data_IF_337252574607
#
_entry.id   IF_337252574607
#
_cell.length_a   1.000
_cell.length_b   1.000
_cell.length_c   1.000
_cell.angle_alpha   90.00
_cell.angle_beta   90.00
_cell.angle_gamma   90.00
#
_symmetry.space_group_name_H-M   'P 1'
#
loop_
_entity.id
_entity.type
_entity.pdbx_description
1 polymer ?
#
# COMPACT_ATOMS: atom_id res chain seq x y z
N UNK A 1 -10.65 -10.17 -22.22
CA UNK A 1 -10.64 -8.72 -22.43
C UNK A 1 -9.08 -8.25 -22.33
N UNK A 2 -9.40 -7.36 -23.34
CA UNK A 2 -7.71 -6.74 -23.21
C UNK A 2 -7.37 -5.76 -21.87
N UNK A 3 -6.33 -6.26 -21.13
CA UNK A 3 -6.07 -5.19 -19.80
C UNK A 3 -5.50 -3.72 -20.38
N UNK A 4 -6.21 -2.77 -19.69
CA UNK A 4 -6.42 -1.44 -19.79
C UNK A 4 -5.91 -0.94 -18.63
N UNK A 5 -4.57 0.59 -18.94
CA UNK A 5 -4.29 1.03 -17.57
C UNK A 5 -5.90 2.09 -16.89
N UNK A 6 -5.84 1.83 -15.63
CA UNK A 6 -6.86 2.77 -15.10
C UNK A 6 -6.65 4.23 -15.11
N UNK A 7 -5.45 4.80 -15.34
CA UNK A 7 -4.91 5.89 -15.06
C UNK A 7 -5.06 6.93 -16.78
N UNK A 8 -4.32 6.19 -18.06
CA UNK A 8 -3.98 6.23 -19.21
C UNK A 8 -4.94 6.58 -19.72
N UNK A 9 -6.10 4.80 -19.80
CA UNK A 9 -6.60 4.03 -21.12
C UNK A 9 -5.48 3.53 -22.21
N UNK A 10 -4.30 4.00 -21.45
CA UNK A 10 -3.34 2.50 -22.43
C UNK A 10 -3.56 1.09 -22.54
N UNK A 11 -3.80 0.61 -23.60
CA UNK A 11 -3.32 -1.12 -23.69
C UNK A 11 -1.96 -1.73 -22.58
N UNK A 12 -2.00 -2.41 -21.52
CA UNK A 12 -1.66 -2.69 -20.74
C UNK A 12 -0.25 -4.01 -21.48
N UNK A 13 1.17 -3.53 -21.44
CA UNK A 13 1.91 -4.92 -22.52
C UNK A 13 2.24 -5.93 -20.80
N UNK A 14 2.32 -6.98 -21.05
CA UNK A 14 2.79 -8.03 -20.21
C UNK A 14 3.93 -8.46 -20.25
N UNK A 15 5.53 -7.80 -19.88
CA UNK A 15 6.58 -8.07 -19.67
C UNK A 15 7.57 -8.36 -18.86
N UNK A 16 8.17 -9.31 -18.96
CA UNK A 16 8.92 -9.86 -17.77
C UNK A 16 10.14 -9.30 -17.62
N UNK A 17 10.15 -8.77 -16.11
CA UNK A 17 10.81 -7.33 -15.69
C UNK A 17 11.52 -8.05 -14.19
N UNK A 18 12.61 -7.70 -13.99
CA UNK A 18 13.27 -7.72 -12.55
C UNK A 18 12.44 -6.54 -11.86
N UNK A 19 11.56 -6.70 -10.89
CA UNK A 19 11.01 -5.65 -9.66
C UNK A 19 11.00 -5.97 -8.10
N UNK A 20 10.39 -5.64 -7.06
CA UNK A 20 10.35 -5.25 -5.85
C UNK A 20 9.02 -5.97 -6.09
N UNK A 21 9.09 -7.43 -5.04
CA UNK A 21 8.14 -7.63 -4.43
C UNK A 21 8.08 -8.03 -3.15
N UNK A 22 6.78 -7.70 -2.43
CA UNK A 22 6.51 -8.67 -0.70
C UNK A 22 5.82 -9.67 -0.85
N UNK A 23 6.27 -10.80 -0.28
CA UNK A 23 5.75 -12.18 0.02
C UNK A 23 3.92 -11.72 0.94
N UNK A 24 3.00 -11.63 0.04
CA UNK A 24 1.66 -11.62 0.98
C UNK A 24 0.99 -12.51 1.27
N UNK A 25 1.01 -14.18 0.86
CA UNK A 25 0.24 -14.91 1.39
C UNK A 25 -0.04 -14.97 3.07
N UNK A 26 1.59 -15.03 3.96
CA UNK A 26 1.27 -15.81 5.22
C UNK A 26 0.71 -14.41 5.95
N UNK A 27 0.74 -13.07 5.40
CA UNK A 27 0.34 -11.49 6.09
C UNK A 27 -1.42 -11.89 5.60
N UNK A 28 -2.00 -12.18 4.52
CA UNK A 28 -3.12 -12.63 4.29
C UNK A 28 -3.85 -13.46 4.92
N UNK A 29 -3.42 -14.76 5.14
CA UNK A 29 -3.17 -15.81 6.08
C UNK A 29 -4.25 -15.10 7.79
N UNK A 30 -2.97 -14.18 8.56
CA UNK A 30 -3.06 -13.80 9.40
C UNK A 30 -4.27 -12.30 9.34
N UNK A 31 -4.46 -11.94 8.34
CA UNK A 31 -5.30 -10.62 8.30
C UNK A 31 -6.81 -11.51 8.20
N UNK A 32 -6.96 -12.84 7.46
CA UNK A 32 -8.14 -13.25 7.60
C UNK A 32 -8.33 -14.14 8.28
N UNK A 33 -7.45 -14.98 9.25
CA UNK A 33 -7.92 -15.01 10.65
C UNK A 33 -8.83 -14.13 11.74
N UNK A 34 -8.13 -12.89 12.39
CA UNK A 34 -8.54 -12.03 12.21
C UNK A 34 -9.71 -11.30 11.95
N UNK A 35 -10.63 -11.64 10.88
CA UNK A 35 -12.03 -11.46 10.46
C UNK A 35 -12.67 -12.75 10.75
N UNK A 36 -11.82 -13.64 10.72
CA UNK A 36 -13.06 -14.92 11.12
C UNK A 36 -12.81 -14.96 12.27
N UNK A 37 -12.08 -14.91 13.39
CA UNK A 37 -11.96 -15.04 15.28
C UNK A 37 -12.85 -13.57 15.28
N UNK A 38 -13.51 -12.54 14.52
CA UNK A 38 -13.93 -11.71 15.23
C UNK A 38 -13.08 -10.21 16.17
N UNK A 39 -11.74 -10.40 15.45
CA UNK A 39 -10.40 -9.25 16.19
C UNK A 39 -10.82 -8.15 15.50
N UNK A 40 -11.33 -8.39 14.10
CA UNK A 40 -11.53 -7.06 12.83
C UNK A 40 -12.77 -6.84 12.35
N UNK A 41 -13.58 -6.55 12.78
CA UNK A 41 -15.08 -6.37 12.33
C UNK A 41 -15.10 -5.59 10.55
N UNK A 42 -15.77 -6.05 9.92
CA UNK A 42 -16.20 -5.52 8.87
C UNK A 42 -17.54 -4.82 8.65
N UNK A 43 -17.95 -3.88 8.55
CA UNK A 43 -19.44 -3.67 8.23
C UNK A 43 -19.79 -2.84 6.90
N UNK A 44 -20.46 -3.50 6.49
CA UNK A 44 -21.62 -4.52 6.54
C UNK A 44 -21.30 -5.92 6.39
N UNK A 45 -21.14 -6.79 7.10
CA UNK A 45 -21.10 -8.05 7.53
C UNK A 45 -20.74 -8.64 5.57
N UNK A 46 -21.59 -8.58 4.64
CA UNK A 46 -21.71 -9.12 3.27
C UNK A 46 -20.37 -8.75 3.13
N UNK A 47 -19.61 -7.73 3.28
CA UNK A 47 -17.63 -8.32 2.89
C UNK A 47 -17.05 -8.82 3.16
N UNK A 48 -17.10 -9.42 4.55
CA UNK A 48 -16.42 -11.24 4.65
C UNK A 48 -16.53 -11.65 3.34
N UNK A 49 -17.32 -12.32 2.99
CA UNK A 49 -17.24 -13.23 1.54
C UNK A 49 -16.32 -12.52 0.60
N UNK A 50 -16.38 -11.40 0.36
CA UNK A 50 -15.46 -10.49 -0.51
C UNK A 50 -14.13 -10.63 -0.15
N UNK A 51 -13.52 -10.08 1.52
CA UNK A 51 -12.54 -10.64 2.16
C UNK A 51 -11.75 -11.70 1.74
N UNK A 52 -12.53 -12.93 2.71
CA UNK A 52 -11.54 -13.91 2.05
C UNK A 52 -11.06 -14.71 0.91
N UNK A 53 -12.52 -14.25 -0.63
CA UNK A 53 -12.09 -14.62 -1.47
C UNK A 53 -10.69 -14.19 -1.73
N UNK A 54 -10.83 -12.70 -1.78
CA UNK A 54 -9.49 -11.49 -1.86
C UNK A 54 -8.48 -12.25 -1.00
N UNK A 55 -8.54 -12.68 -0.33
CA UNK A 55 -7.13 -13.13 0.67
C UNK A 55 -6.41 -14.29 0.40
N UNK A 56 -7.30 -15.60 0.01
CA UNK A 56 -7.46 -16.51 -0.50
C UNK A 56 -6.59 -17.13 -1.81
N UNK A 57 -6.93 -15.53 -2.59
CA UNK A 57 -6.42 -15.66 -4.24
C UNK A 57 -4.93 -14.14 -4.29
N UNK A 58 -4.57 -14.44 -3.02
CA UNK A 58 -3.70 -13.31 -3.06
C UNK A 58 -2.30 -13.63 -3.08
N UNK A 59 -1.80 -12.62 -4.41
CA UNK A 59 -0.59 -12.82 -4.73
C UNK A 59 0.57 -11.89 -4.44
N UNK A 60 1.80 -12.42 -4.73
CA UNK A 60 2.94 -11.41 -3.72
C UNK A 60 2.64 -10.14 -4.70
N UNK A 61 3.02 -8.49 -3.75
CA UNK A 61 2.69 -7.50 -4.34
C UNK A 61 4.12 -6.74 -4.78
N UNK A 62 3.68 -6.64 -6.10
CA UNK A 62 4.68 -5.49 -7.07
C UNK A 62 4.63 -4.20 -6.23
N UNK A 63 5.61 -4.00 -5.10
CA UNK A 63 6.06 -2.79 -4.68
C UNK A 63 6.79 -1.73 -5.27
N UNK A 64 7.62 -2.27 -6.46
CA UNK A 64 8.33 -1.10 -6.94
C UNK A 64 7.51 -0.51 -8.50
N UNK A 65 8.03 0.91 -9.14
CA UNK A 65 7.46 1.47 -9.96
C UNK A 65 8.30 2.59 -10.35
N UNK A 66 8.56 2.23 -12.00
CA UNK A 66 9.54 3.56 -12.83
C UNK A 66 8.60 4.59 -12.96
N UNK A 67 8.42 5.42 -12.28
CA UNK A 67 7.91 6.46 -12.04
C UNK A 67 8.54 7.95 -11.62
N UNK A 68 8.70 8.94 -11.90
CA UNK A 68 9.36 10.05 -10.72
C UNK A 68 8.91 10.42 -9.74
N UNK A 69 7.65 10.46 -9.09
CA UNK A 69 7.07 10.73 -8.03
C UNK A 69 6.26 9.37 -7.01
N UNK A 70 7.29 9.26 -5.65
CA UNK A 70 6.96 8.20 -5.02
C UNK A 70 8.22 8.09 -3.73
N UNK A 71 8.50 8.02 -2.78
CA UNK A 71 9.49 7.52 -2.11
C UNK A 71 10.16 6.37 -2.97
N UNK A 72 11.34 6.83 -2.62
CA UNK A 72 12.34 6.04 -3.55
C UNK A 72 12.83 4.62 -2.53
N UNK A 73 12.84 3.70 -3.50
CA UNK A 73 13.07 2.33 -2.76
C UNK A 73 14.99 2.54 -1.87
N UNK A 74 15.13 2.08 -1.17
CA UNK A 74 16.30 2.03 0.01
C UNK A 74 16.63 0.59 -0.60
N UNK A 75 17.23 0.34 -1.96
CA UNK A 75 17.97 -0.93 -1.93
C UNK A 75 18.97 -0.29 -3.11
N UNK A 76 20.45 -0.72 -2.91
CA UNK A 76 21.28 -0.59 -3.77
C UNK A 76 21.61 -1.69 -4.41
N UNK A 77 22.39 -1.46 -5.78
CA UNK A 77 23.09 -2.57 -6.13
C UNK A 77 24.67 -2.68 -6.29
N UNK A 78 25.07 -3.43 -5.19
CA UNK A 78 26.45 -3.23 -5.19
C UNK A 78 27.01 -3.95 -5.93
N UNK A 79 28.54 -4.20 -6.16
CA UNK A 79 29.04 -4.94 -7.14
C UNK A 79 30.31 -4.85 -6.70
N UNK A 80 31.54 -6.27 -7.47
CA UNK A 80 32.76 -6.57 -6.69
C UNK A 80 33.04 -7.15 -8.14
N UNK A 81 33.86 -6.42 -8.71
CA UNK A 81 34.73 -7.90 -9.99
C UNK A 81 33.30 -8.05 -11.05
N UNK A 82 33.24 -9.28 -10.74
CA UNK A 82 31.95 -9.75 -11.39
C UNK A 82 30.90 -10.25 -10.85
N UNK A 83 30.99 -10.39 -9.34
CA UNK A 83 29.88 -10.49 -8.23
C UNK A 83 29.26 -9.14 -8.04
N UNK A 84 27.89 -9.50 -7.96
CA UNK A 84 26.76 -8.76 -7.97
C UNK A 84 25.98 -8.83 -6.83
N UNK A 85 25.12 -7.68 -6.37
CA UNK A 85 24.18 -8.31 -4.67
C UNK A 85 23.52 -7.09 -4.41
N UNK A 86 21.88 -7.08 -4.37
CA UNK A 86 21.36 -6.35 -3.53
C UNK A 86 21.07 -6.07 -2.81
N UNK A 87 20.97 -4.83 -1.92
CA UNK A 87 21.33 -4.59 -0.40
C UNK A 87 20.36 -3.59 -0.01
N UNK A 88 20.04 -3.94 0.96
CA UNK A 88 18.81 -2.83 1.96
C UNK A 88 19.49 -1.70 2.63
N UNK A 89 19.77 -0.46 2.51
CA UNK A 89 20.24 0.45 3.67
C UNK A 89 19.33 1.96 3.18
N UNK A 90 20.13 2.91 5.03
CA UNK A 90 18.86 3.95 4.52
C UNK A 90 19.82 5.11 3.83
N UNK A 91 20.83 5.02 3.22
CA UNK A 91 22.15 5.69 2.92
C UNK A 91 23.15 5.18 1.87
N UNK A 92 23.58 5.93 0.96
CA UNK A 92 24.48 4.87 0.28
C UNK A 92 25.85 4.63 0.90
N UNK A 93 26.19 5.61 2.34
CA UNK A 93 27.32 5.49 3.04
C UNK A 93 27.21 4.11 3.75
N UNK A 94 26.33 3.57 4.38
CA UNK A 94 25.72 2.29 4.66
C UNK A 94 25.69 1.27 3.94
N UNK A 95 25.38 1.21 2.83
CA UNK A 95 25.26 0.54 1.60
C UNK A 95 26.72 0.10 1.60
N UNK A 96 27.57 1.34 1.12
CA UNK A 96 29.19 0.94 1.11
C UNK A 96 29.48 0.23 2.17
N UNK A 97 29.00 0.43 3.10
CA UNK A 97 29.90 -0.42 3.99
C UNK A 97 29.26 -1.92 4.57
N UNK A 98 28.27 -1.76 3.88
CA UNK A 98 27.74 -3.08 3.98
C UNK A 98 27.79 -3.74 2.82
N UNK A 99 28.00 -3.69 1.73
CA UNK A 99 28.94 -4.10 0.20
C UNK A 99 30.68 -4.59 0.74
N UNK A 100 30.98 -3.60 1.35
CA UNK A 100 32.41 -3.91 1.82
C UNK A 100 33.05 -4.77 2.72
N UNK A 101 31.66 -5.08 3.63
CA UNK A 101 31.84 -6.25 4.44
C UNK A 101 31.41 -7.77 3.66
N UNK A 102 30.40 -7.03 2.68
CA UNK A 102 29.51 -8.87 2.21
C UNK A 102 30.48 -9.17 1.33
N UNK A 103 31.27 -8.67 0.70
CA UNK A 103 32.95 -8.56 -0.32
C UNK A 103 33.97 -9.17 -0.19
N UNK A 104 34.23 -8.48 1.39
CA UNK A 104 35.35 -8.83 1.80
C UNK A 104 36.29 -7.89 1.61
N UNK A 105 35.96 -6.57 0.62
CA UNK A 105 36.70 -6.15 -0.35
C UNK A 105 36.57 -4.23 0.44
N UNK A 106 37.44 -3.18 -0.01
CA UNK A 106 37.20 -1.76 0.11
C UNK A 106 37.07 -1.55 -1.78
N UNK A 107 37.25 -2.44 -2.43
CA UNK A 107 36.98 -1.77 -3.99
C UNK A 107 35.91 -2.16 -4.68
N UNK A 108 34.80 -1.50 -3.67
CA UNK A 108 32.58 -2.12 -4.22
C UNK A 108 32.53 -0.62 -4.71
N UNK A 109 31.74 -0.66 -5.88
CA UNK A 109 30.61 0.29 -6.97
C UNK A 109 29.48 0.11 -5.95
N UNK A 110 28.81 0.95 -5.91
CA UNK A 110 27.06 0.86 -5.44
C UNK A 110 26.36 2.11 -5.97
N UNK A 111 25.33 1.51 -6.36
CA UNK A 111 24.19 2.38 -7.31
C UNK A 111 23.36 1.99 -6.63
N UNK A 112 22.17 3.09 -6.12
CA UNK A 112 20.98 3.32 -5.78
C UNK A 112 19.98 2.56 -6.65
N UNK A 113 18.85 1.68 -6.62
CA UNK A 113 18.09 1.26 -7.32
C UNK A 113 17.16 2.79 -7.83
N UNK A 114 17.05 3.17 -9.17
CA UNK A 114 15.74 4.48 -9.47
C UNK A 114 14.78 4.32 -9.59
N UNK A 115 14.04 2.55 -9.06
CA UNK A 115 12.50 2.55 -8.80
C UNK A 115 12.62 3.23 -7.58
N UNK A 116 10.75 3.92 -7.38
CA UNK A 116 10.31 4.43 -6.15
C UNK A 116 9.06 3.13 -5.67
N UNK A 117 8.51 3.71 -4.40
CA UNK A 117 7.52 2.76 -3.95
C UNK A 117 6.08 3.02 -4.45
N UNK A 118 5.70 2.24 -4.39
CA UNK A 118 3.98 1.91 -4.42
C UNK A 118 3.05 2.90 -3.75
N UNK A 119 2.73 3.74 -4.25
CA UNK A 119 1.79 4.95 -3.70
C UNK A 119 0.83 3.91 -2.33
N UNK A 120 0.03 2.91 -2.60
CA UNK A 120 -0.16 2.30 -1.89
C UNK A 120 0.32 1.57 -0.66
N UNK A 121 1.73 1.34 -1.14
CA UNK A 121 2.55 0.88 0.12
C UNK A 121 2.90 2.15 1.22
N UNK A 122 3.01 3.11 0.52
CA UNK A 122 3.10 4.26 1.87
C UNK A 122 1.75 4.15 2.72
N UNK A 123 0.78 4.43 1.64
CA UNK A 123 -0.60 4.41 2.74
C UNK A 123 -1.27 3.67 3.39
N UNK A 124 -0.45 2.16 3.36
CA UNK A 124 -0.82 1.04 3.79
C UNK A 124 -0.03 1.62 5.05
N UNK A 125 1.11 2.11 5.78
CA UNK A 125 1.60 2.01 6.55
C UNK A 125 0.97 3.49 7.42
N UNK A 126 -0.32 4.57 7.16
CA UNK A 126 -0.47 5.38 7.43
C UNK A 126 -0.75 5.34 9.49
N UNK A 127 -1.81 4.29 9.66
CA UNK A 127 -2.19 4.33 10.51
C UNK A 127 -1.65 3.88 11.82
N UNK A 128 -0.02 3.58 11.79
CA UNK A 128 1.02 3.64 12.79
C UNK A 128 2.04 4.98 12.45
N UNK A 129 2.34 5.23 11.68
CA UNK A 129 3.23 5.97 10.85
C UNK A 129 2.93 7.50 11.59
N UNK A 130 1.34 7.58 11.29
CA UNK A 130 1.26 9.43 11.67
C UNK A 130 1.91 9.56 13.19
N UNK A 131 1.90 8.62 14.26
CA UNK A 131 1.43 8.48 15.59
C UNK A 131 3.75 8.50 15.63
N UNK A 132 4.34 8.08 14.77
CA UNK A 132 5.47 8.27 14.47
C UNK A 132 6.49 7.13 14.77
N UNK A 133 5.93 6.17 14.48
CA UNK A 133 6.66 4.99 13.99
C UNK A 133 7.46 4.86 13.34
N UNK A 134 8.31 4.14 13.36
CA UNK A 134 9.05 3.05 14.23
C UNK A 134 9.50 3.67 15.11
N UNK A 135 9.84 4.89 15.57
CA UNK A 135 10.22 5.55 17.27
C UNK A 135 8.90 5.19 18.32
N UNK A 136 9.43 4.68 19.34
CA UNK A 136 8.19 4.34 20.33
C UNK A 136 7.49 5.65 20.95
N UNK A 137 6.94 6.08 20.44
CA UNK A 137 6.49 7.59 20.74
C UNK A 137 5.12 7.52 21.92
N UNK A 138 4.76 8.78 22.72
CA UNK A 138 3.85 8.50 23.49
C UNK A 138 2.20 8.45 22.67
N UNK A 139 2.07 9.32 21.33
CA UNK A 139 1.32 8.99 20.47
C UNK A 139 1.10 7.76 20.21
N UNK A 140 2.27 6.84 19.87
CA UNK A 140 1.57 5.58 19.34
C UNK A 140 0.97 4.82 19.97
N UNK A 141 1.39 4.38 21.77
CA UNK A 141 1.26 3.76 22.39
C UNK A 141 0.38 4.37 22.84
N UNK A 142 -0.58 5.60 22.80
CA UNK A 142 -1.79 5.80 23.15
C UNK A 142 -3.05 5.91 22.32
N UNK A 143 -2.64 6.03 21.21
CA UNK A 143 -3.98 6.22 20.02
C UNK A 143 -3.56 4.94 19.15
N UNK A 144 -2.86 3.80 19.02
CA UNK A 144 -2.82 2.91 18.24
C UNK A 144 -2.61 1.35 19.44
N UNK A 145 -3.79 0.23 19.01
CA UNK A 145 -4.35 0.76 17.52
C UNK A 145 -5.42 1.26 17.70
N UNK A 146 -6.06 1.55 16.59
CA UNK A 146 -7.43 2.43 16.31
C UNK A 146 -8.72 1.71 16.61
N UNK A 147 -9.64 2.89 17.09
CA UNK A 147 -11.14 2.09 17.03
C UNK A 147 -11.91 1.86 15.56
N UNK A 148 -11.91 2.46 14.62
CA UNK A 148 -13.18 2.41 13.50
C UNK A 148 -12.18 2.90 12.37
N UNK A 149 -12.12 2.63 11.64
CA UNK A 149 -11.67 2.92 10.04
C UNK A 149 -12.81 3.06 9.42
N UNK A 150 -13.49 4.53 8.55
CA UNK A 150 -14.13 4.76 7.88
C UNK A 150 -14.02 4.86 6.29
N UNK A 151 -13.78 3.66 5.25
CA UNK A 151 -14.20 4.44 3.79
C UNK A 151 -15.19 3.50 3.05
N UNK A 152 -14.87 4.04 1.41
CA UNK A 152 -15.60 3.85 0.26
C UNK A 152 -15.03 1.95 0.57
N UNK A 153 -15.87 1.26 -0.13
CA UNK A 153 -15.95 -0.30 -0.37
C UNK A 153 -14.92 -0.36 -1.96
N UNK A 154 -14.60 0.44 -2.39
CA UNK A 154 -13.90 0.64 -3.78
C UNK A 154 -12.38 -0.01 -3.41
N UNK A 155 -11.87 1.02 -1.94
CA UNK A 155 -10.48 0.45 -2.23
C UNK A 155 -10.34 -0.21 -0.61
N UNK A 156 -11.03 -0.97 -0.31
CA UNK A 156 -11.16 -2.49 0.82
C UNK A 156 -10.01 -3.26 0.06
N UNK A 157 -9.24 -3.52 -0.95
CA UNK A 157 -8.29 -4.67 -1.26
C UNK A 157 -6.88 -4.09 -1.35
N UNK A 158 -7.20 -2.57 -2.15
CA UNK A 158 -5.88 -1.89 -2.44
C UNK A 158 -5.79 -1.01 -1.24
N UNK A 159 -6.46 -0.60 0.26
CA UNK A 159 -5.93 -0.07 1.16
C UNK A 159 -6.27 -0.94 2.45
N UNK A 160 -7.31 -0.90 2.75
CA UNK A 160 -7.60 -1.65 3.97
C UNK A 160 -6.87 -2.85 4.40
N UNK A 161 -6.83 -3.88 3.43
CA UNK A 161 -6.49 -4.78 3.33
C UNK A 161 -4.71 -4.99 3.56
N UNK A 162 -4.01 -3.96 3.09
CA UNK A 162 -2.77 -3.82 2.66
C UNK A 162 -2.53 -3.02 4.55
N UNK A 163 -3.31 -2.54 4.91
CA UNK A 163 -3.18 -1.59 6.24
C UNK A 163 -3.01 -3.11 7.22
N UNK A 164 -3.77 -3.74 7.02
CA UNK A 164 -4.11 -4.59 7.83
C UNK A 164 -3.23 -5.78 7.71
N UNK A 165 -2.73 -6.44 6.64
CA UNK A 165 -1.39 -7.13 6.51
C UNK A 165 -0.16 -6.82 7.30
N UNK A 166 -0.24 -5.05 6.83
CA UNK A 166 1.15 -4.38 7.04
C UNK A 166 1.22 -4.09 8.43
N UNK A 167 0.10 -3.75 9.16
CA UNK A 167 0.13 -3.37 10.54
C UNK A 167 0.65 -4.60 11.80
N UNK A 168 -0.17 -5.78 11.11
CA UNK A 168 0.10 -7.02 11.47
C UNK A 168 1.47 -7.33 11.60
N UNK A 169 2.09 -7.59 10.30
CA UNK A 169 3.55 -7.88 9.89
C UNK A 169 4.39 -6.94 10.98
N UNK A 170 4.00 -5.81 11.27
CA UNK A 170 5.09 -4.52 11.89
C UNK A 170 5.18 -4.13 13.17
N UNK A 171 3.77 -4.16 13.43
CA UNK A 171 3.45 -4.29 14.99
C UNK A 171 2.98 -5.03 15.51
N UNK A 172 2.56 -6.45 15.11
CA UNK A 172 2.21 -7.39 15.54
C UNK A 172 0.62 -7.16 16.11
N UNK A 173 0.22 -5.95 15.96
CA UNK A 173 -1.38 -5.43 16.12
C UNK A 173 -1.98 -5.00 15.07
N UNK A 174 -3.74 -5.29 14.83
CA UNK A 174 -4.63 -4.61 14.12
C UNK A 174 -4.55 -3.01 14.06
N UNK A 175 -4.08 -2.35 12.57
CA UNK A 175 -4.24 -1.17 12.80
C UNK A 175 -5.89 -0.70 13.16
N UNK A 176 -6.61 -1.78 13.22
CA UNK A 176 -8.05 -0.71 13.61
C UNK A 176 -9.07 -2.03 14.30
N UNK A 177 -9.93 -1.99 15.06
CA UNK A 177 -10.84 -3.04 15.86
C UNK A 177 -11.83 -3.60 14.70
N UNK A 178 -12.21 -1.95 13.74
CA UNK A 178 -13.89 -2.23 12.86
C UNK A 178 -13.37 -1.15 11.53
N UNK A 179 -14.40 -1.81 10.71
CA UNK A 179 -13.84 -1.12 9.26
C UNK A 179 -15.53 -0.86 9.11
N UNK A 180 -15.68 0.19 8.49
CA UNK A 180 -17.09 0.56 8.07
C UNK A 180 -17.16 0.95 6.36
N UNK A 181 -17.88 -0.02 5.40
CA UNK A 181 -17.68 0.47 4.50
C UNK A 181 -19.01 1.37 4.00
N UNK A 182 -19.31 2.11 3.88
CA UNK A 182 -19.72 3.44 2.89
C UNK A 182 -20.16 2.75 1.37
N UNK A 183 -21.20 3.16 1.07
CA UNK A 183 -21.59 3.27 -0.48
C UNK A 183 -21.08 4.20 -1.08
N UNK A 184 -20.98 4.09 -2.44
CA UNK A 184 -20.31 4.99 -3.74
C UNK A 184 -21.56 5.81 -3.98
N UNK A 185 -21.24 7.32 -3.63
CA UNK A 185 -21.84 8.31 -4.24
C UNK A 185 -21.94 8.43 -5.73
N UNK A 186 -23.46 8.76 -6.43
CA UNK A 186 -23.44 8.39 -7.66
C UNK A 186 -23.92 9.51 -8.59
N UNK A 187 -23.62 10.03 -9.80
CA UNK A 187 -24.56 10.73 -10.11
C UNK A 187 -26.11 10.36 -10.62
N UNK A 188 -26.78 11.57 -11.30
CA UNK A 188 -28.51 11.22 -11.29
C UNK A 188 -28.72 9.88 -12.66
N UNK A 189 -27.68 9.49 -13.21
CA UNK A 189 -27.68 8.45 -13.81
C UNK A 189 -27.14 6.66 -13.37
N UNK A 190 -26.69 6.96 -12.13
CA UNK A 190 -26.22 5.44 -11.10
C UNK A 190 -24.56 5.68 -11.39
N UNK A 191 -23.91 6.05 -12.02
CA UNK A 191 -22.52 6.37 -12.17
C UNK A 191 -21.52 6.67 -11.12
N UNK A 192 -20.77 6.32 -10.60
CA UNK A 192 -19.62 6.74 -9.80
C UNK A 192 -19.05 8.21 -9.89
N UNK A 193 -19.63 9.32 -9.24
CA UNK A 193 -18.96 10.48 -9.67
C UNK A 193 -17.41 10.35 -9.39
N UNK A 194 -16.81 10.72 -10.45
CA UNK A 194 -14.83 10.51 -10.68
C UNK A 194 -14.68 11.80 -11.06
N UNK A 195 -13.67 12.61 -11.11
CA UNK A 195 -13.20 13.48 -12.27
C UNK A 195 -12.82 12.82 -13.16
N UNK A 196 -12.62 11.68 -13.26
CA UNK A 196 -12.12 11.48 -14.71
C UNK A 196 -13.05 11.16 -15.72
N UNK A 197 -14.75 11.75 -14.96
CA UNK A 197 -16.03 11.40 -15.66
C UNK A 197 -16.25 12.84 -15.87
N UNK A 198 -16.03 13.61 -15.17
CA UNK A 198 -16.58 14.95 -15.20
C UNK A 198 -17.66 15.06 -14.54
N UNK A 199 -18.42 14.66 -13.87
CA UNK A 199 -19.66 14.20 -13.08
C UNK A 199 -19.71 14.46 -11.63
N UNK A 200 -18.43 14.77 -11.43
CA UNK A 200 -18.61 15.61 -10.13
C UNK A 200 -19.48 16.51 -9.77
N UNK A 201 -19.70 16.84 -8.52
CA UNK A 201 -20.65 17.94 -7.84
C UNK A 201 -19.61 18.37 -6.95
N UNK A 202 -19.52 19.89 -7.12
CA UNK A 202 -18.43 20.31 -5.78
C UNK A 202 -19.11 20.56 -4.27
N UNK A 203 -18.93 19.69 -3.83
CA UNK A 203 -19.78 20.23 -1.87
C UNK A 203 -20.28 20.93 -1.46
N UNK A 204 -19.40 22.29 -2.29
CA UNK A 204 -19.65 23.73 -1.89
C UNK A 204 -20.94 24.15 -2.86
N UNK A 205 -20.94 24.10 -3.73
CA UNK A 205 -22.15 24.15 -4.40
C UNK A 205 -23.36 23.47 -3.57
N UNK A 206 -23.53 22.74 -3.12
CA UNK A 206 -24.34 22.23 -1.99
C UNK A 206 -24.63 22.91 -1.42
N UNK A 207 -23.35 23.44 -0.65
CA UNK A 207 -23.78 23.97 0.79
C UNK A 207 -24.51 25.18 0.72
N UNK A 208 -24.03 26.07 -0.71
CA UNK A 208 -24.42 27.33 -1.12
C UNK A 208 -25.54 27.41 -1.67
N UNK A 209 -26.40 26.16 -2.05
CA UNK A 209 -27.37 26.34 -2.86
C UNK A 209 -27.24 26.40 -3.99
N UNK A 210 -26.09 26.41 -4.69
CA UNK A 210 -25.51 26.91 -5.87
C UNK A 210 -26.61 25.66 -6.91
N UNK A 211 -27.73 26.23 -7.88
CA UNK A 211 -28.08 25.36 -9.00
C UNK A 211 -27.31 25.67 -10.09
N UNK A 212 -26.79 24.22 -11.00
CA UNK A 212 -26.03 24.40 -12.14
C UNK A 212 -26.81 24.94 -13.59
N UNK A 213 -27.07 26.43 -13.15
CA UNK A 213 -27.18 26.61 -14.40
C UNK A 213 -26.03 27.28 -15.61
#
# INVERSE_FOLDING_TARGET
QIPVCSRTGDVVELILKAQWFIKCKEMAEKASSSVREGHLLLEPEKYNNIWFKWMENIEDWCISRQICWGHEIPFYHCTYGTDSVWLCAYNEKEALIKAQNKFKSLDVSVIKDADVLDTWFSSALLPFTVFGWPKQTEDLRKYYPLSLMVTGNDILFFWVARMVMLGIQLTNQLPFKKVLLHGIICDNLGRKMSKSKGNVIDPMDIIQGSTKE
#
